data_IF_902130633348
#
_entry.id   IF_902130633348
#
_cell.length_a   1.000
_cell.length_b   1.000
_cell.length_c   1.000
_cell.angle_alpha   90.00
_cell.angle_beta   90.00
_cell.angle_gamma   90.00
#
_symmetry.space_group_name_H-M   'P 1'
#
loop_
_entity.id
_entity.type
_entity.pdbx_description
1 polymer ?
#
# COMPACT_ATOMS: atom_id res chain seq x y z
N UNK A 1 24.88 -39.62 42.76
CA UNK A 1 25.74 -39.66 41.54
C UNK A 1 24.35 -38.91 40.39
N UNK A 2 24.34 -37.44 40.86
CA UNK A 2 23.69 -36.53 39.98
C UNK A 2 24.17 -36.32 38.28
N UNK A 3 23.50 -36.75 37.65
CA UNK A 3 24.27 -36.84 36.20
C UNK A 3 24.02 -34.74 35.76
N UNK A 4 25.16 -34.10 34.93
CA UNK A 4 24.81 -32.85 34.64
C UNK A 4 23.92 -32.71 33.68
N UNK A 5 23.18 -31.75 33.88
CA UNK A 5 21.95 -31.04 32.77
C UNK A 5 22.96 -30.37 31.37
N UNK A 6 22.86 -31.06 30.59
CA UNK A 6 23.30 -30.51 29.45
C UNK A 6 22.65 -29.29 29.21
N UNK A 7 23.29 -28.35 29.42
CA UNK A 7 23.07 -27.03 28.58
C UNK A 7 22.61 -27.23 26.99
N UNK A 8 21.55 -27.23 26.55
CA UNK A 8 21.13 -27.48 25.34
C UNK A 8 21.54 -26.10 24.94
N UNK A 9 23.14 -25.70 24.45
CA UNK A 9 23.08 -24.22 23.83
C UNK A 9 22.40 -24.36 22.36
N UNK A 10 20.75 -24.08 21.91
CA UNK A 10 20.40 -23.79 21.10
C UNK A 10 21.35 -22.29 20.63
N UNK A 11 22.48 -22.48 20.33
CA UNK A 11 23.02 -21.64 19.49
C UNK A 11 22.15 -21.70 18.53
N UNK A 12 21.39 -20.40 18.22
CA UNK A 12 21.13 -19.60 16.76
C UNK A 12 21.58 -19.03 16.42
N UNK A 13 22.76 -19.69 15.56
CA UNK A 13 23.38 -19.14 14.34
C UNK A 13 22.13 -18.23 13.78
N UNK A 14 21.77 -17.12 14.09
CA UNK A 14 20.76 -15.81 13.21
C UNK A 14 22.05 -15.79 11.90
N UNK A 15 22.03 -16.29 11.18
CA UNK A 15 22.76 -15.99 9.90
C UNK A 15 21.30 -15.07 9.72
N UNK A 16 22.11 -13.55 9.59
CA UNK A 16 21.27 -12.29 9.44
C UNK A 16 21.14 -12.43 7.66
N UNK A 17 20.01 -13.44 7.81
CA UNK A 17 20.09 -12.28 5.87
C UNK A 17 19.55 -10.93 6.06
N UNK A 18 20.27 -10.33 5.39
CA UNK A 18 20.22 -8.95 5.29
C UNK A 18 19.65 -8.28 4.11
N UNK A 19 18.02 -8.25 4.05
CA UNK A 19 17.54 -7.62 3.34
C UNK A 19 18.63 -6.79 2.22
N UNK A 20 18.85 -7.28 1.28
CA UNK A 20 19.04 -6.29 0.08
C UNK A 20 18.39 -4.64 0.05
N UNK A 21 19.00 -3.69 0.25
CA UNK A 21 18.45 -2.06 -0.37
C UNK A 21 18.02 -2.82 -1.98
N UNK A 22 16.60 -2.34 -2.31
CA UNK A 22 16.34 -2.24 -3.73
C UNK A 22 17.18 -1.26 -4.60
N UNK A 23 17.49 -0.05 -3.75
CA UNK A 23 18.56 0.96 -4.71
C UNK A 23 19.79 1.46 -3.48
N UNK A 24 20.46 1.99 -4.03
CA UNK A 24 21.73 2.37 -3.05
C UNK A 24 20.88 2.95 -1.96
N UNK A 25 21.52 3.42 -0.74
CA UNK A 25 20.85 3.50 0.31
C UNK A 25 20.77 5.04 0.03
N UNK A 26 21.62 5.60 -0.59
CA UNK A 26 22.04 7.69 -0.93
C UNK A 26 20.31 7.64 -1.82
N UNK A 27 19.79 7.02 -2.36
CA UNK A 27 19.01 7.50 -3.72
C UNK A 27 17.63 7.55 -3.31
N UNK A 28 17.53 6.83 -2.25
CA UNK A 28 16.38 6.51 -1.74
C UNK A 28 15.54 7.62 -1.41
N UNK A 29 15.42 8.47 -0.70
CA UNK A 29 15.56 9.86 -0.79
C UNK A 29 15.15 10.71 -2.03
N UNK A 30 15.62 10.22 -2.94
CA UNK A 30 15.41 11.14 -4.14
C UNK A 30 14.42 10.56 -4.94
N UNK A 31 14.52 8.69 -5.04
CA UNK A 31 13.27 8.20 -5.34
C UNK A 31 11.92 8.52 -4.66
N UNK A 32 12.42 8.79 -3.69
CA UNK A 32 10.92 8.86 -3.22
C UNK A 32 10.57 10.50 -2.79
N UNK A 33 11.29 11.46 -2.95
CA UNK A 33 11.01 13.04 -3.44
C UNK A 33 10.64 13.37 -4.98
N UNK A 34 11.21 12.41 -5.94
CA UNK A 34 10.38 12.53 -7.36
C UNK A 34 9.19 11.41 -7.42
N UNK A 35 8.82 10.44 -6.42
CA UNK A 35 7.25 9.48 -6.20
C UNK A 35 6.66 11.09 -6.47
N UNK A 36 7.12 11.41 -4.86
CA UNK A 36 6.04 12.28 -4.57
C UNK A 36 5.45 13.93 -5.15
N UNK A 37 6.83 14.11 -5.72
CA UNK A 37 6.58 15.10 -6.65
C UNK A 37 5.87 14.42 -8.07
N UNK A 38 5.84 13.70 -8.77
CA UNK A 38 4.74 13.30 -9.98
C UNK A 38 3.37 12.54 -9.06
N UNK A 39 3.48 12.43 -7.96
CA UNK A 39 1.94 12.35 -7.23
C UNK A 39 1.22 13.68 -6.97
N UNK A 40 2.19 14.25 -6.61
CA UNK A 40 1.79 15.92 -6.32
C UNK A 40 0.79 16.75 -7.41
N UNK A 41 1.91 16.62 -8.82
CA UNK A 41 1.51 17.34 -10.02
C UNK A 41 0.72 16.63 -10.74
N UNK A 42 0.55 15.07 -10.82
CA UNK A 42 -1.07 14.49 -10.99
C UNK A 42 -1.99 14.69 -10.50
N UNK A 43 -1.94 14.94 -8.74
CA UNK A 43 -3.24 15.44 -7.96
C UNK A 43 -3.89 16.92 -8.53
N UNK A 44 -2.75 17.64 -8.50
CA UNK A 44 -3.18 18.83 -8.63
C UNK A 44 -4.12 19.48 -10.48
N UNK A 45 -2.82 18.71 -11.64
CA UNK A 45 -3.75 19.00 -12.75
C UNK A 45 -5.07 18.14 -12.89
N UNK A 46 -5.31 16.84 -11.95
CA UNK A 46 -6.63 16.83 -11.69
C UNK A 46 -8.14 17.14 -11.04
N UNK A 47 -7.08 17.80 -9.87
CA UNK A 47 -7.85 19.25 -9.42
C UNK A 47 -8.51 20.19 -9.90
N UNK A 48 -6.95 20.83 -10.69
CA UNK A 48 -7.73 21.64 -11.42
C UNK A 48 -8.83 21.43 -12.67
N UNK A 49 -8.43 20.54 -13.33
CA UNK A 49 -9.47 20.19 -14.27
C UNK A 49 -10.60 19.55 -14.01
N UNK A 50 -10.68 19.87 -12.41
CA UNK A 50 -12.44 19.37 -12.00
C UNK A 50 -12.99 20.56 -11.42
N UNK A 51 -14.25 20.10 -11.28
CA UNK A 51 -15.43 21.20 -10.58
C UNK A 51 -14.91 22.26 -10.08
N UNK A 52 -14.86 23.51 -10.00
CA UNK A 52 -14.82 25.04 -9.13
C UNK A 52 -14.62 24.80 -7.31
N UNK A 53 -13.33 24.44 -6.99
CA UNK A 53 -13.13 24.64 -5.79
C UNK A 53 -12.62 25.38 -4.96
N UNK A 54 -13.59 26.20 -4.03
CA UNK A 54 -12.99 26.84 -3.36
C UNK A 54 -11.52 27.43 -2.96
N UNK A 55 -10.74 26.09 -2.80
CA UNK A 55 -9.29 25.46 -2.08
C UNK A 55 -8.70 25.62 -3.62
N UNK A 56 -7.43 26.57 -3.21
CA UNK A 56 -6.28 26.25 -4.55
C UNK A 56 -5.98 24.76 -4.56
N UNK A 57 -5.74 24.39 -6.34
CA UNK A 57 -5.82 23.21 -6.35
C UNK A 57 -4.38 22.42 -6.03
N UNK A 58 -3.46 23.58 -6.11
CA UNK A 58 -2.33 23.29 -4.95
C UNK A 58 -2.04 22.93 -4.02
N UNK A 59 -2.91 23.52 -3.48
CA UNK A 59 -2.89 22.92 -1.40
C UNK A 59 -3.79 22.14 -1.33
N UNK A 60 -4.76 21.08 -2.22
CA UNK A 60 -5.25 20.79 -1.89
C UNK A 60 -4.12 19.09 -2.93
N UNK A 61 -3.67 19.42 -3.49
CA UNK A 61 -2.56 18.18 -4.26
C UNK A 61 -1.36 18.37 -3.23
N UNK A 62 -0.91 19.30 -2.14
CA UNK A 62 -0.04 19.06 -1.68
C UNK A 62 -0.68 18.00 -0.05
N UNK A 63 -1.92 18.37 0.37
CA UNK A 63 -2.53 17.95 1.28
C UNK A 63 -2.75 16.13 1.43
N UNK A 64 -3.19 15.99 -0.31
CA UNK A 64 -3.38 14.75 -0.61
C UNK A 64 -1.84 13.84 -1.12
N UNK A 65 -1.16 14.20 -0.77
CA UNK A 65 0.65 13.77 -1.31
C UNK A 65 0.55 13.77 0.09
N UNK A 66 0.89 14.57 1.05
CA UNK A 66 1.81 14.31 2.51
C UNK A 66 0.25 13.41 2.47
N UNK A 67 -0.55 13.04 2.47
CA UNK A 67 -1.63 12.14 3.55
C UNK A 67 -0.97 10.87 3.07
N UNK A 68 -0.66 10.58 1.50
CA UNK A 68 -0.45 9.60 1.19
C UNK A 68 1.00 9.40 1.65
N UNK A 69 1.92 10.21 1.63
CA UNK A 69 3.84 10.03 2.25
C UNK A 69 3.03 9.02 3.61
N UNK A 70 2.28 9.79 4.74
CA UNK A 70 2.24 9.44 6.20
C UNK A 70 1.70 8.23 5.76
N UNK A 71 0.80 7.84 5.03
CA UNK A 71 0.18 6.60 4.54
C UNK A 71 0.67 5.67 4.72
N UNK A 72 2.21 5.26 3.60
CA UNK A 72 3.26 5.06 3.18
C UNK A 72 4.13 4.26 4.50
N UNK A 73 4.24 5.62 5.34
CA UNK A 73 5.22 5.55 6.63
C UNK A 73 4.46 4.50 7.78
N UNK A 74 3.25 5.24 7.81
CA UNK A 74 2.12 4.55 8.72
C UNK A 74 2.01 2.72 8.31
N UNK A 75 1.81 2.70 7.17
CA UNK A 75 1.70 1.23 7.19
C UNK A 75 2.79 0.22 6.69
N UNK A 76 4.00 0.85 6.78
CA UNK A 76 5.48 0.71 7.26
C UNK A 76 5.71 0.00 8.53
N UNK A 77 5.42 0.91 9.09
CA UNK A 77 5.53 0.78 11.08
C UNK A 77 4.48 -0.09 11.39
N UNK A 78 2.99 -0.27 10.71
CA UNK A 78 2.12 -1.01 11.02
C UNK A 78 2.63 -3.03 10.92
N UNK A 79 3.36 -3.22 9.55
CA UNK A 79 4.19 -3.91 9.13
C UNK A 79 5.07 -4.62 10.38
N UNK A 80 6.16 -3.08 10.59
CA UNK A 80 6.96 -3.60 11.52
C UNK A 80 6.40 -4.33 12.94
N UNK A 81 5.43 -3.58 13.36
CA UNK A 81 4.61 -4.01 14.37
C UNK A 81 3.73 -5.30 14.05
N UNK A 82 3.47 -5.70 13.33
CA UNK A 82 3.02 -6.68 13.19
C UNK A 82 3.84 -8.50 12.86
N UNK A 83 4.92 -8.16 12.36
CA UNK A 83 6.33 -9.15 12.62
C UNK A 83 6.69 -8.63 14.03
N UNK A 84 6.71 -7.92 14.77
CA UNK A 84 7.27 -8.12 16.20
C UNK A 84 6.47 -8.40 16.92
N UNK A 85 4.52 -8.70 17.12
CA UNK A 85 3.88 -9.45 17.38
C UNK A 85 4.38 -10.76 17.17
N UNK A 86 4.95 -11.22 16.34
CA UNK A 86 5.05 -12.21 15.62
C UNK A 86 6.59 -12.78 16.43
N UNK A 87 7.39 -12.11 17.29
CA UNK A 87 8.40 -12.08 17.73
C UNK A 87 9.64 -12.07 16.62
N UNK A 88 9.36 -11.51 15.64
CA UNK A 88 10.50 -11.13 14.61
C UNK A 88 11.01 -9.35 14.89
N UNK A 89 12.10 -9.34 14.41
CA UNK A 89 12.44 -8.46 14.13
C UNK A 89 12.90 -7.68 13.04
N UNK A 90 12.42 -6.63 12.67
CA UNK A 90 12.20 -6.04 10.55
C UNK A 90 13.15 -4.61 11.11
N UNK A 91 13.91 -4.07 10.22
CA UNK A 91 14.71 -2.98 9.89
C UNK A 91 13.55 -1.78 9.46
N UNK A 92 12.95 -1.36 10.12
CA UNK A 92 12.12 -0.18 9.50
C UNK A 92 12.42 0.64 8.47
N UNK A 93 13.26 1.24 8.46
CA UNK A 93 13.80 1.83 7.07
C UNK A 93 14.28 1.31 5.98
N UNK A 94 14.55 0.00 6.08
CA UNK A 94 14.35 -0.50 4.46
C UNK A 94 13.07 -1.35 4.20
N UNK A 95 12.29 -1.20 5.07
CA UNK A 95 10.94 -2.19 4.57
C UNK A 95 9.80 -0.68 4.91
N UNK A 96 10.22 0.22 4.96
CA UNK A 96 10.09 1.87 4.24
C UNK A 96 10.00 1.82 2.69
N UNK A 97 11.77 1.67 2.54
CA UNK A 97 12.25 2.33 1.49
C UNK A 97 11.28 1.58 0.45
N UNK A 98 11.41 0.44 0.42
CA UNK A 98 10.89 -1.29 -0.50
C UNK A 98 9.03 -0.51 -0.77
N UNK A 99 8.70 -0.24 0.53
CA UNK A 99 6.88 0.19 0.11
C UNK A 99 6.95 1.51 -0.14
N UNK A 100 8.42 2.76 -0.46
CA UNK A 100 7.91 3.63 -1.63
C UNK A 100 8.32 3.57 -2.91
N UNK A 101 9.16 2.42 -2.44
CA UNK A 101 9.73 1.70 -4.56
C UNK A 101 8.55 1.08 -5.26
N UNK A 102 7.37 -0.06 -4.11
CA UNK A 102 6.48 -0.57 -4.60
C UNK A 102 5.13 1.02 -4.89
N UNK A 103 5.24 1.83 -3.88
CA UNK A 103 3.99 2.78 -4.33
C UNK A 103 3.97 3.24 -6.20
N UNK A 104 5.41 3.13 -6.60
CA UNK A 104 5.09 3.59 -7.94
C UNK A 104 4.06 2.79 -8.80
N UNK A 105 4.23 1.74 -8.26
CA UNK A 105 2.87 0.98 -9.22
C UNK A 105 1.90 1.09 -8.86
N UNK A 106 1.28 1.40 -7.52
CA UNK A 106 -0.13 1.84 -7.19
C UNK A 106 0.11 3.40 -8.50
N UNK A 107 1.00 4.29 -8.11
CA UNK A 107 0.83 5.33 -8.91
C UNK A 107 0.56 4.76 -10.16
N UNK A 108 1.30 4.32 -11.15
CA UNK A 108 1.23 3.95 -12.27
C UNK A 108 -0.38 3.11 -12.51
N UNK A 109 -1.30 2.14 -11.27
CA UNK A 109 -1.99 1.43 -11.37
C UNK A 109 -3.63 2.88 -11.66
N UNK A 110 -3.35 3.88 -10.79
CA UNK A 110 -3.79 5.29 -10.60
C UNK A 110 -3.67 6.06 -11.54
N UNK A 111 -2.86 5.63 -12.68
CA UNK A 111 -2.51 6.18 -13.79
C UNK A 111 -3.24 5.93 -15.19
N UNK A 112 -3.49 4.75 -14.92
CA UNK A 112 -3.90 3.39 -16.24
C UNK A 112 -5.69 3.34 -16.02
N UNK A 113 -6.00 3.58 -14.09
CA UNK A 113 -7.55 3.63 -14.02
C UNK A 113 -8.02 5.44 -14.67
N UNK A 114 -7.22 6.27 -14.54
CA UNK A 114 -7.85 7.31 -14.92
C UNK A 114 -7.91 7.59 -16.46
N UNK A 115 -6.82 7.04 -17.10
CA UNK A 115 -7.11 6.62 -18.59
C UNK A 115 -7.79 5.66 -19.70
N UNK A 116 -8.40 4.90 -18.68
CA UNK A 116 -9.12 3.90 -18.94
C UNK A 116 -10.39 4.01 -19.07
N UNK A 117 -11.01 5.81 -18.57
CA UNK A 117 -12.18 6.57 -19.75
C UNK A 117 -12.17 6.86 -20.22
N UNK A 118 -10.66 7.22 -21.45
CA UNK A 118 -10.22 7.55 -22.30
C UNK A 118 -9.58 6.72 -23.58
N UNK A 119 -10.13 5.14 -23.16
CA UNK A 119 -9.78 4.01 -23.94
C UNK A 119 -10.92 3.38 -24.19
N UNK A 120 -10.65 2.66 -25.15
CA UNK A 120 -11.71 1.90 -25.79
C UNK A 120 -11.63 0.39 -25.84
N UNK A 121 -13.00 -0.87 -26.17
CA UNK A 121 -12.73 -2.12 -26.20
C UNK A 121 -11.69 -2.82 -25.38
N UNK A 122 -10.79 -3.71 -26.32
CA UNK A 122 -10.15 -4.61 -25.33
C UNK A 122 -8.54 -3.12 -24.54
N UNK A 123 -8.63 -2.41 -24.72
CA UNK A 123 -7.65 -1.20 -24.11
C UNK A 123 -8.27 -1.06 -22.82
N UNK A 124 -9.32 -0.55 -22.88
CA UNK A 124 -9.81 0.19 -21.42
C UNK A 124 -10.35 -1.05 -20.61
N UNK A 125 -10.50 -2.68 -20.80
CA UNK A 125 -10.55 -3.91 -20.08
C UNK A 125 -8.88 -3.91 -19.97
N UNK A 126 -7.74 -4.30 -20.86
CA UNK A 126 -6.85 -4.08 -19.75
C UNK A 126 -6.40 -3.25 -19.00
N UNK A 127 -7.01 -1.82 -18.82
CA UNK A 127 -6.29 -0.46 -18.29
C UNK A 127 -7.10 -0.84 -16.60
N UNK A 128 -8.42 -1.04 -17.13
CA UNK A 128 -9.29 -1.59 -15.86
C UNK A 128 -8.40 -2.78 -15.21
N UNK A 129 -8.16 -3.64 -15.49
CA UNK A 129 -7.49 -5.15 -15.22
C UNK A 129 -6.31 -4.70 -14.23
N UNK A 130 -5.64 -4.11 -14.65
CA UNK A 130 -3.99 -3.52 -14.25
C UNK A 130 -4.33 -2.64 -12.99
N UNK A 131 -4.90 -1.72 -13.44
CA UNK A 131 -5.13 -0.34 -12.25
C UNK A 131 -6.49 -0.59 -11.69
N UNK A 132 -7.65 -1.69 -11.30
CA UNK A 132 -8.19 -1.56 -11.05
C UNK A 132 -9.82 -1.20 -11.30
N UNK A 133 -10.35 -1.85 -10.02
CA UNK A 133 -12.55 -2.15 -10.90
C UNK A 133 -12.56 -0.43 -10.67
N UNK A 134 -12.04 0.60 -9.97
CA UNK A 134 -12.74 1.52 -9.89
C UNK A 134 -12.56 2.75 -11.16
N UNK A 135 -12.11 1.65 -12.46
CA UNK A 135 -12.37 2.54 -13.69
C UNK A 135 -13.88 2.07 -14.44
N UNK A 136 -14.05 1.08 -13.70
CA UNK A 136 -15.57 0.54 -14.11
C UNK A 136 -16.75 1.90 -13.53
N UNK A 137 -17.46 2.42 -14.70
CA UNK A 137 -18.48 3.44 -14.31
C UNK A 137 -19.82 3.08 -13.69
N UNK A 138 -19.78 1.67 -13.39
CA UNK A 138 -20.71 0.77 -13.03
C UNK A 138 -20.97 0.68 -11.33
N UNK A 139 -19.61 1.67 -10.84
CA UNK A 139 -20.06 0.74 -9.65
C UNK A 139 -20.34 2.32 -8.42
N UNK A 140 -21.21 3.10 -9.06
CA UNK A 140 -21.77 3.89 -8.57
C UNK A 140 -23.38 4.65 -8.30
N UNK A 141 -23.90 4.38 -7.00
CA UNK A 141 -24.93 5.20 -6.31
C UNK A 141 -25.28 4.78 -5.03
N UNK A 142 -25.30 3.27 -4.70
CA UNK A 142 -25.32 3.01 -3.15
C UNK A 142 -24.19 2.37 -2.69
N UNK A 143 -23.11 2.27 -3.01
CA UNK A 143 -22.05 1.58 -2.08
C UNK A 143 -20.88 2.40 -2.32
N UNK A 144 -20.67 4.09 -2.56
CA UNK A 144 -19.47 4.72 -2.74
C UNK A 144 -18.15 4.30 -1.67
N UNK A 145 -18.41 3.98 -0.17
CA UNK A 145 -17.74 3.89 0.60
C UNK A 145 -17.00 2.49 0.13
N UNK A 146 -17.14 1.17 -0.27
CA UNK A 146 -17.13 0.75 -0.60
C UNK A 146 -16.09 0.43 -2.01
N UNK A 147 -16.44 0.98 -2.89
CA UNK A 147 -16.10 1.43 -4.05
C UNK A 147 -14.51 2.55 -4.09
N UNK A 148 -14.89 3.17 -3.19
CA UNK A 148 -13.52 4.10 -3.03
C UNK A 148 -12.80 2.95 -2.52
N UNK A 149 -13.24 2.21 -1.45
CA UNK A 149 -12.14 1.41 -0.34
C UNK A 149 -10.90 0.51 -1.49
N UNK A 150 -11.85 -0.10 -2.59
CA UNK A 150 -11.78 -1.27 -3.32
C UNK A 150 -11.16 -0.43 -4.55
N UNK A 151 -11.45 0.16 -4.95
CA UNK A 151 -11.37 0.81 -6.01
C UNK A 151 -9.81 0.70 -7.23
N UNK A 152 -8.77 0.70 -6.11
CA UNK A 152 -7.45 0.47 -6.68
C UNK A 152 -7.01 -1.36 -6.69
N UNK A 153 -8.25 -1.93 -6.26
CA UNK A 153 -7.92 -3.26 -6.65
C UNK A 153 -7.79 -3.90 -7.73
N UNK A 154 -6.23 -4.22 -8.13
CA UNK A 154 -6.35 -4.37 -9.64
C UNK A 154 -4.83 -5.53 -9.95
N UNK A 155 -4.12 -5.93 -11.00
CA UNK A 155 -3.25 -6.48 -10.59
C UNK A 155 -2.05 -6.09 -10.42
N UNK A 156 -2.19 -4.87 -10.24
CA UNK A 156 -0.72 -4.18 -9.94
C UNK A 156 -1.00 -4.18 -8.51
N UNK A 157 -1.78 -3.93 -8.17
CA UNK A 157 -1.83 -3.78 -6.89
C UNK A 157 -1.95 -5.30 -5.83
N UNK A 158 -2.02 -6.42 -6.66
CA UNK A 158 -2.11 -7.93 -6.43
C UNK A 158 -0.09 -7.53 -6.04
N UNK A 159 0.10 -7.95 -7.41
CA UNK A 159 1.91 -7.39 -7.54
C UNK A 159 2.83 -6.51 -6.51
N UNK A 160 2.00 -5.77 -6.02
CA UNK A 160 2.88 -4.58 -5.02
C UNK A 160 2.25 -5.62 -3.73
N UNK A 161 1.57 -6.20 -3.47
CA UNK A 161 1.29 -6.91 -2.19
C UNK A 161 2.10 -7.95 -2.27
N UNK A 162 2.09 -8.74 -2.98
CA UNK A 162 3.16 -10.20 -3.64
C UNK A 162 4.68 -9.90 -2.99
N UNK A 163 4.92 -9.09 -3.76
CA UNK A 163 6.70 -8.54 -3.73
C UNK A 163 7.00 -7.82 -2.70
N UNK A 164 5.75 -7.07 -1.68
CA UNK A 164 6.10 -6.70 -0.34
C UNK A 164 6.23 -8.21 0.69
N UNK A 165 5.33 -8.91 0.11
CA UNK A 165 5.44 -9.75 0.96
C UNK A 165 6.44 -10.89 1.04
N UNK A 166 6.91 -10.67 -0.24
CA UNK A 166 8.25 -11.63 -0.87
C UNK A 166 9.28 -11.29 0.44
N UNK A 167 9.61 -9.60 0.09
CA UNK A 167 10.42 -8.76 1.18
C UNK A 167 10.41 -8.89 2.37
N UNK A 168 9.34 -8.91 2.79
CA UNK A 168 8.97 -8.95 4.31
C UNK A 168 9.51 -10.74 4.68
N UNK A 169 9.65 -11.69 4.08
CA UNK A 169 9.72 -12.87 4.50
C UNK A 169 11.05 -13.08 3.80
N UNK A 170 11.61 -12.49 3.21
CA UNK A 170 13.03 -12.40 2.91
C UNK A 170 13.51 -11.64 4.18
N UNK A 171 13.08 -10.81 4.49
CA UNK A 171 14.17 -10.09 5.56
C UNK A 171 13.44 -10.80 7.19
N UNK A 172 12.95 -12.11 7.41
CA UNK A 172 12.61 -12.62 8.74
C UNK A 172 13.12 -13.95 8.47
N UNK A 173 13.73 -14.48 7.04
CA UNK A 173 13.93 -15.67 6.64
C UNK A 173 12.82 -16.97 7.01
N UNK A 174 11.14 -16.27 6.96
CA UNK A 174 10.29 -16.67 7.12
C UNK A 174 9.41 -17.58 5.74
N UNK A 175 8.38 -18.23 5.80
CA UNK A 175 7.98 -18.90 4.38
C UNK A 175 7.49 -17.84 3.38
N UNK A 176 7.29 -17.92 2.62
CA UNK A 176 6.52 -17.06 1.38
C UNK A 176 5.50 -16.90 2.03
N UNK A 177 4.71 -17.76 1.76
CA UNK A 177 3.24 -17.90 1.98
C UNK A 177 2.87 -16.77 3.47
N UNK A 178 3.86 -16.64 4.76
CA UNK A 178 3.23 -16.03 6.14
C UNK A 178 3.62 -14.23 5.76
N UNK A 179 4.68 -13.96 4.79
CA UNK A 179 4.54 -12.84 4.52
C UNK A 179 3.81 -12.29 3.52
N UNK A 180 3.26 -13.04 2.57
CA UNK A 180 2.05 -12.51 1.75
C UNK A 180 0.89 -12.37 2.80
N UNK A 181 1.11 -13.59 3.70
CA UNK A 181 -0.19 -13.22 4.43
C UNK A 181 -0.76 -12.18 5.42
N UNK A 182 0.35 -12.17 6.11
CA UNK A 182 0.82 -11.05 7.30
C UNK A 182 0.13 -9.30 6.13
N UNK A 183 0.81 -9.53 5.06
CA UNK A 183 0.26 -8.20 3.80
C UNK A 183 -0.81 -8.08 3.94
N UNK A 184 -1.20 -9.23 2.60
CA UNK A 184 -2.82 -9.19 3.03
C UNK A 184 -3.68 -8.72 4.11
N UNK A 185 -3.50 -9.58 5.18
CA UNK A 185 -3.96 -9.15 6.34
C UNK A 185 -4.32 -7.52 6.76
N UNK A 186 -2.91 -7.27 6.76
CA UNK A 186 -3.13 -5.51 7.06
C UNK A 186 -3.19 -4.64 6.06
N UNK A 187 -3.54 -5.36 4.81
CA UNK A 187 -4.04 -4.54 3.49
C UNK A 187 -5.43 -4.73 3.56
N UNK A 188 -6.02 -5.47 3.97
CA UNK A 188 -7.52 -5.44 4.11
C UNK A 188 -8.15 -5.14 4.96
N UNK A 189 -7.30 -4.81 6.22
CA UNK A 189 -8.07 -4.39 7.63
C UNK A 189 -8.12 -2.55 7.31
N UNK A 190 -6.92 -2.51 6.64
CA UNK A 190 -6.98 -0.88 6.33
C UNK A 190 -7.90 -0.92 5.50
N UNK A 191 -8.40 -1.49 3.83
CA UNK A 191 -9.11 -1.28 3.30
C UNK A 191 -10.84 -1.35 4.19
N UNK A 192 -11.38 -2.14 5.24
CA UNK A 192 -12.24 -2.19 5.33
C UNK A 192 -12.18 -1.15 6.65
N UNK A 193 -11.32 -0.61 7.17
CA UNK A 193 -11.03 0.79 8.21
C UNK A 193 -11.35 1.95 7.13
N UNK A 194 -11.03 2.04 6.24
CA UNK A 194 -11.06 3.20 5.54
C UNK A 194 -12.66 3.32 4.41
N UNK A 195 -13.30 1.99 4.47
CA UNK A 195 -14.60 1.95 3.81
C UNK A 195 -15.58 2.01 5.08
N UNK A 196 -15.35 1.64 6.41
CA UNK A 196 -15.56 2.21 7.18
C UNK A 196 -15.97 3.84 7.82
N UNK A 197 -14.66 4.19 7.40
CA UNK A 197 -14.64 5.49 7.89
C UNK A 197 -15.08 6.79 6.84
N UNK A 198 -15.45 6.13 5.56
CA UNK A 198 -15.77 6.82 4.28
C UNK A 198 -17.26 6.46 4.51
N UNK A 199 -17.74 5.60 4.72
CA UNK A 199 -19.36 5.19 4.88
C UNK A 199 -19.86 6.23 6.15
N UNK A 200 -19.13 6.54 7.06
CA UNK A 200 -19.34 7.32 8.61
C UNK A 200 -19.55 8.33 7.48
N UNK A 201 -18.56 8.97 6.91
CA UNK A 201 -18.27 10.61 6.49
C UNK A 201 -19.77 10.61 5.50
N UNK A 202 -20.09 9.68 5.31
CA UNK A 202 -21.44 9.89 4.45
C UNK A 202 -22.41 10.07 4.33
N UNK A 203 -22.42 9.48 6.25
CA UNK A 203 -23.69 9.51 6.84
C UNK A 203 -24.60 8.64 7.01
N UNK A 204 -23.69 7.89 6.89
CA UNK A 204 -23.89 6.17 6.99
C UNK A 204 -24.08 5.56 8.00
N UNK A 205 -24.75 4.58 8.73
CA UNK A 205 -23.73 3.40 9.22
C UNK A 205 -23.11 3.08 8.92
N UNK A 206 -22.06 2.05 9.31
CA UNK A 206 -21.23 1.00 9.09
C UNK A 206 -21.51 -0.08 8.78
N UNK A 207 -22.50 -0.15 9.32
CA UNK A 207 -23.39 -2.08 9.05
C UNK A 207 -24.67 -0.85 8.21
N UNK A 208 -25.01 -0.94 7.04
CA UNK A 208 -26.20 -0.48 6.58
C UNK A 208 -27.24 -0.97 7.18
N UNK A 209 -28.63 -0.50 7.80
CA UNK A 209 -29.62 -0.16 8.65
C UNK A 209 -30.19 -2.13 9.15
N UNK A 210 -29.26 -2.57 10.00
CA UNK A 210 -29.98 -3.80 10.22
C UNK A 210 -30.87 -3.91 11.58
#
# INVERSE_FOLDING_TARGET
MLAPASSLGTRFVRTRVRLAWPFSPWFVPFAAAFALFERWRFIRDKVAAGPESPLDPAALAWMATTTHALGVLAGSALLVVAWRALGERMPYWRIAGITCALSLLTGFADLLRVRSAELEGAWRMAAVTLGGIGGLESVRADDAGLAAAFAGLGVLEAVRLILLGWAQSHAVARPFATGVAVTLSLWLAIRLATWFTLDLLAGRSGFGGL
#
